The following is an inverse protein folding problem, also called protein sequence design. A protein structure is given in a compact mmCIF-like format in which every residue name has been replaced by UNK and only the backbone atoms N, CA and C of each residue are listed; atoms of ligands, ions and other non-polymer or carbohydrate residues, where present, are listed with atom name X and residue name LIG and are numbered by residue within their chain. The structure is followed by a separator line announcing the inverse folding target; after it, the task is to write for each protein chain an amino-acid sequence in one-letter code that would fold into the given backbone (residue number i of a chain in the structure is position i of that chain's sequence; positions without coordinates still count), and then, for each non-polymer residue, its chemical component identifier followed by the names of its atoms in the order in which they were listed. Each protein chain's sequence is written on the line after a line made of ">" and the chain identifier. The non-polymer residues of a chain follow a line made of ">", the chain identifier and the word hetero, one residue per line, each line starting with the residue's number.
data_IF_256973043644
#
_entry.id   IF_256973043644
#
_cell.length_a   1.000
_cell.length_b   1.000
_cell.length_c   1.000
_cell.angle_alpha   90.00
_cell.angle_beta   90.00
_cell.angle_gamma   90.00
#
_symmetry.space_group_name_H-M   'P 1'
#
loop_
_entity.id
_entity.type
_entity.pdbx_description
1 polymer ?
#
# COMPACT_ATOMS: atom_id res chain seq x y z
N UNK A 1 -7.67 -0.09 1.22
CA UNK A 1 -6.50 0.51 0.61
C UNK A 1 -5.32 1.16 1.35
N UNK A 2 -4.09 0.83 1.16
CA UNK A 2 -2.47 1.49 1.60
C UNK A 2 -1.97 2.17 0.71
N UNK A 3 -2.02 3.11 1.88
CA UNK A 3 -1.01 3.85 1.28
C UNK A 3 0.84 3.89 1.76
N UNK A 4 1.72 3.46 0.91
CA UNK A 4 3.09 3.61 1.50
C UNK A 4 4.09 4.81 0.41
N UNK A 5 4.64 5.54 1.37
CA UNK A 5 5.62 6.17 1.45
C UNK A 5 6.79 6.22 2.00
N UNK A 6 8.12 6.34 1.21
CA UNK A 6 9.02 5.97 1.93
C UNK A 6 10.22 6.86 0.85
N UNK A 7 11.20 7.11 1.50
CA UNK A 7 12.33 8.04 0.60
C UNK A 7 13.57 7.08 1.23
N UNK A 8 14.29 6.94 0.40
CA UNK A 8 15.68 6.27 -0.31
C UNK A 8 16.45 6.70 -1.09
N UNK A 9 17.56 6.83 -1.31
CA UNK A 9 18.60 6.63 -1.96
C UNK A 9 18.31 6.43 -3.00
N UNK A 10 17.91 5.17 -3.40
CA UNK A 10 17.41 5.01 -4.68
C UNK A 10 16.24 4.45 -5.01
N UNK A 11 15.45 3.99 -6.20
CA UNK A 11 14.22 2.98 -6.33
C UNK A 11 14.08 1.81 -5.56
N UNK A 12 13.29 1.37 -4.96
CA UNK A 12 13.13 -0.01 -4.47
C UNK A 12 12.00 -0.88 -4.73
N UNK A 13 11.98 -1.13 -5.62
CA UNK A 13 10.58 -2.10 -6.01
C UNK A 13 10.09 -3.04 -5.12
N UNK A 14 11.84 -3.93 -5.08
CA UNK A 14 11.57 -5.17 -4.01
C UNK A 14 10.62 -4.99 -2.89
N UNK A 15 10.59 -3.79 -1.93
CA UNK A 15 10.21 -3.63 -1.39
C UNK A 15 8.56 -3.46 -1.35
N UNK A 16 8.32 -2.92 -2.24
CA UNK A 16 7.00 -3.22 -3.09
C UNK A 16 6.25 -5.25 -2.78
N UNK A 17 7.23 -5.64 -3.83
CA UNK A 17 7.01 -7.06 -3.47
C UNK A 17 6.64 -7.70 -2.23
N UNK A 18 7.77 -7.40 -1.48
CA UNK A 18 7.88 -7.95 0.14
C UNK A 18 6.75 -7.51 0.52
N UNK A 19 6.06 -6.30 0.56
CA UNK A 19 5.01 -5.44 1.86
C UNK A 19 3.57 -6.16 0.99
N UNK A 20 3.98 -6.53 -0.28
CA UNK A 20 2.66 -7.53 -0.99
C UNK A 20 2.42 -8.55 -0.72
N UNK A 21 3.58 -9.48 -1.00
CA UNK A 21 3.80 -10.80 -0.39
C UNK A 21 3.23 -11.22 1.29
N UNK A 22 3.83 -10.47 2.09
CA UNK A 22 3.34 -10.22 3.64
C UNK A 22 1.82 -9.89 3.79
N UNK A 23 1.62 -8.97 3.43
CA UNK A 23 -0.05 -8.58 3.36
C UNK A 23 -1.33 -9.29 2.29
N UNK A 24 -0.88 -10.30 1.67
CA UNK A 24 -1.75 -11.13 1.42
C UNK A 24 -1.20 -12.31 2.19
N UNK A 25 -0.53 -12.79 2.66
CA UNK A 25 -0.29 -13.94 3.76
C UNK A 25 -1.05 -13.63 5.25
N UNK A 26 -0.43 -12.36 5.23
CA UNK A 26 -1.56 -11.94 6.73
C UNK A 26 -3.37 -12.02 6.38
N UNK A 27 -3.37 -11.42 5.15
CA UNK A 27 -4.86 -11.24 4.97
C UNK A 27 -5.63 -12.47 4.69
N UNK A 28 -5.04 -13.99 4.20
CA UNK A 28 -5.30 -15.20 4.20
C UNK A 28 -5.36 -16.19 6.05
N UNK A 29 -3.90 -15.74 6.46
CA UNK A 29 -4.16 -15.49 7.80
C UNK A 29 -5.40 -15.56 8.89
N UNK A 30 -5.79 -13.68 8.62
CA UNK A 30 -6.70 -13.46 9.66
C UNK A 30 -7.83 -13.13 8.82
N UNK A 31 -8.40 -13.12 7.50
CA UNK A 31 -9.29 -13.59 6.87
C UNK A 31 -10.26 -14.60 6.11
N UNK A 32 -9.19 -15.61 6.35
CA UNK A 32 -9.01 -16.61 5.45
C UNK A 32 -9.43 -16.86 3.68
N UNK A 33 -9.07 -15.59 3.38
CA UNK A 33 -8.82 -15.20 2.45
C UNK A 33 -7.75 -14.91 1.03
N UNK A 34 -7.34 -15.07 0.55
CA UNK A 34 -6.48 -14.50 -0.36
C UNK A 34 -6.86 -13.41 -1.52
N UNK A 35 -6.37 -12.31 -0.98
CA UNK A 35 -7.02 -11.16 -1.74
C UNK A 35 -6.31 -11.13 -3.26
N UNK A 36 -6.95 -10.57 -4.31
CA UNK A 36 -6.41 -10.03 -5.51
C UNK A 36 -6.30 -8.58 -4.94
N UNK A 37 -4.44 -8.09 -5.56
CA UNK A 37 -3.79 -7.03 -5.15
C UNK A 37 -4.10 -6.07 -6.45
N UNK A 38 -4.11 -4.83 -6.36
CA UNK A 38 -3.80 -4.10 -7.57
C UNK A 38 -2.98 -2.68 -6.36
N UNK A 39 -1.97 -2.39 -7.07
CA UNK A 39 -0.94 -1.06 -6.91
C UNK A 39 -0.82 -0.42 -7.72
N UNK A 40 -0.33 0.92 -7.80
CA UNK A 40 -0.32 1.88 -8.33
C UNK A 40 0.88 2.36 -7.82
N UNK A 41 1.67 3.33 -8.74
CA UNK A 41 2.80 3.66 -8.56
C UNK A 41 2.88 5.07 -9.03
N UNK A 42 3.40 6.11 -7.81
CA UNK A 42 3.83 7.64 -7.94
C UNK A 42 5.52 7.67 -7.66
N UNK A 43 6.15 6.95 -7.52
CA UNK A 43 7.28 6.80 -7.08
C UNK A 43 8.19 7.79 -8.54
N UNK A 44 9.18 8.51 -7.56
CA UNK A 44 9.97 9.88 -8.28
C UNK A 44 11.06 10.13 -7.61
N UNK A 45 12.23 10.44 -8.64
CA UNK A 45 13.24 11.51 -8.25
C UNK A 45 12.74 12.42 -7.14
N UNK A 46 13.32 13.17 -6.14
CA UNK A 46 12.99 14.09 -5.40
C UNK A 46 14.59 15.34 -5.18
N UNK A 47 15.71 14.67 -5.93
CA UNK A 47 16.75 15.21 -5.81
C UNK A 47 18.10 14.42 -6.14
N UNK A 48 19.19 14.88 -5.97
CA UNK A 48 20.51 13.65 -6.09
C UNK A 48 20.59 12.96 -4.60
N UNK A 49 20.63 11.49 -4.90
CA UNK A 49 20.63 10.72 -3.97
C UNK A 49 19.36 10.02 -3.25
N UNK A 50 17.74 11.14 -3.45
CA UNK A 50 16.64 11.47 -2.89
C UNK A 50 15.91 10.71 -4.08
N UNK A 51 15.13 9.37 -3.45
CA UNK A 51 14.26 8.85 -4.21
C UNK A 51 13.06 8.26 -3.29
N UNK A 52 11.54 9.05 -3.86
CA UNK A 52 10.52 9.06 -3.26
C UNK A 52 9.94 7.71 -3.71
N UNK A 53 9.91 6.36 -2.73
CA UNK A 53 8.84 5.35 -3.49
C UNK A 53 7.57 5.73 -3.19
N UNK A 54 6.71 5.07 -3.84
CA UNK A 54 5.13 6.02 -3.25
C UNK A 54 4.45 4.99 -4.13
N UNK A 55 3.38 3.88 -3.51
CA UNK A 55 2.79 2.69 -3.61
C UNK A 55 1.17 3.14 -2.80
N UNK A 56 -0.26 3.02 -3.93
CA UNK A 56 -0.95 2.42 -3.04
C UNK A 56 -1.40 1.68 -3.38
N UNK A 57 -2.12 0.39 -2.60
CA UNK A 57 -2.24 -1.43 -2.50
C UNK A 57 -3.34 -1.49 -2.33
N UNK A 58 -4.08 -1.79 -3.18
CA UNK A 58 -5.91 -2.14 -2.89
C UNK A 58 -5.83 -3.85 -3.38
N UNK A 59 -6.48 -4.08 -2.07
CA UNK A 59 -6.90 -5.02 -1.86
C UNK A 59 -8.17 -5.89 -2.42
N UNK A 60 -8.93 -5.97 -2.74
CA UNK A 60 -9.87 -7.10 -3.69
C UNK A 60 -10.11 -8.14 -3.23
N UNK A 61 -11.94 -8.29 -3.02
CA UNK A 61 -12.15 -9.98 -2.96
C UNK A 61 -12.03 -9.98 -0.99
N UNK A 62 -11.71 -9.16 -0.27
CA UNK A 62 -11.34 -9.89 0.88
C UNK A 62 -12.88 -9.12 1.84
N UNK A 63 -13.62 -8.91 1.32
CA UNK A 63 -14.74 -7.71 2.12
C UNK A 63 -14.91 -6.43 2.20
N UNK A 64 -15.88 -5.95 3.08
CA UNK A 64 -15.78 -4.44 2.88
C UNK A 64 -15.48 -4.17 4.40
N UNK A 65 -14.26 -3.48 5.03
CA UNK A 65 -14.55 -2.84 5.90
C UNK A 65 -14.85 -1.56 6.25
N UNK A 66 -15.27 -0.75 7.58
CA UNK A 66 -15.88 0.54 7.74
C UNK A 66 -14.26 1.38 7.59
N UNK A 67 -14.39 2.51 7.12
CA UNK A 67 -13.45 3.47 6.48
C UNK A 67 -14.01 4.57 7.56
N UNK A 68 -15.19 4.74 8.51
CA UNK A 68 -15.61 5.64 8.60
C UNK A 68 -14.87 5.92 10.38
N UNK A 69 -15.47 7.19 11.12
CA UNK A 69 -14.91 7.15 12.54
C UNK A 69 -16.01 6.78 13.50
N UNK A 70 -15.55 5.37 14.13
CA UNK A 70 -16.34 4.75 14.85
C UNK A 70 -16.45 5.53 16.20
N UNK A 71 -17.21 4.99 17.34
CA UNK A 71 -17.12 5.86 18.88
C UNK A 71 -15.44 5.08 19.66
N UNK A 72 -14.89 4.25 18.68
CA UNK A 72 -14.16 4.32 19.48
C UNK A 72 -12.48 3.82 18.67
N UNK A 73 -12.99 4.15 17.34
CA UNK A 73 -11.48 4.34 16.80
C UNK A 73 -11.91 5.57 15.81
N UNK A 74 -10.81 6.51 15.19
CA UNK A 74 -10.38 7.32 14.14
C UNK A 74 -9.62 6.69 13.21
N UNK A 75 -10.52 5.80 11.97
CA UNK A 75 -10.42 5.40 10.64
C UNK A 75 -11.19 4.08 10.53
N UNK A 76 -11.87 3.60 11.26
CA UNK A 76 -12.57 2.49 11.78
C UNK A 76 -11.50 1.29 11.87
N UNK A 77 -12.66 0.07 11.61
CA UNK A 77 -12.05 -1.19 11.08
C UNK A 77 -10.49 -1.64 10.05
N UNK A 78 -10.63 -0.63 9.26
CA UNK A 78 -9.67 -0.57 8.01
C UNK A 78 -8.62 -0.09 8.31
N UNK A 79 -8.48 1.18 9.36
CA UNK A 79 -7.28 1.20 10.28
C UNK A 79 -6.57 0.55 10.75
N UNK A 80 -7.50 -0.06 11.81
CA UNK A 80 -6.82 -1.17 12.64
C UNK A 80 -6.45 -2.36 12.01
N UNK A 81 -7.44 -2.65 11.01
CA UNK A 81 -6.66 -4.15 10.20
C UNK A 81 -4.83 -3.76 9.49
N UNK A 82 -4.67 -2.36 9.64
CA UNK A 82 -3.70 -1.92 8.96
C UNK A 82 -2.72 -1.71 10.00
N UNK A 83 -2.89 -1.07 10.88
CA UNK A 83 -2.15 -1.08 11.70
C UNK A 83 -1.95 -2.60 12.46
N UNK A 84 -2.75 -3.57 12.45
CA UNK A 84 -1.93 -4.97 13.14
C UNK A 84 -1.50 -5.41 12.21
N UNK A 85 -1.67 -5.22 10.59
CA UNK A 85 -0.91 -5.74 9.91
C UNK A 85 0.62 -5.47 10.30
N UNK A 86 1.07 -3.90 10.01
CA UNK A 86 2.24 -2.98 10.30
C UNK A 86 2.75 -3.62 11.49
N UNK A 87 1.92 -4.27 12.60
CA UNK A 87 2.63 -4.58 14.24
C UNK A 87 2.68 -6.16 13.95
N UNK A 88 2.93 -6.79 12.41
CA UNK A 88 2.97 -8.07 12.16
C UNK A 88 4.11 -8.38 11.23
N UNK A 89 4.97 -7.40 10.93
CA UNK A 89 5.95 -7.47 9.82
C UNK A 89 7.17 -8.21 10.27
N UNK A 90 7.78 -9.16 9.42
CA UNK A 90 8.97 -10.05 9.72
C UNK A 90 9.80 -9.73 8.56
N UNK A 91 10.18 -8.99 7.84
CA UNK A 91 10.88 -9.30 6.59
C UNK A 91 11.56 -7.86 7.48
N UNK A 92 13.34 -8.11 8.09
CA UNK A 92 14.10 -6.71 8.38
C UNK A 92 14.09 -5.53 7.51
N UNK A 93 13.87 -5.75 6.23
CA UNK A 93 13.87 -4.61 5.10
C UNK A 93 12.81 -3.76 5.63
N UNK A 94 11.71 -4.35 6.06
CA UNK A 94 10.29 -3.42 6.39
C UNK A 94 10.29 -3.48 7.77
N UNK A 95 10.82 -3.79 8.79
CA UNK A 95 11.03 -3.41 9.68
C UNK A 95 11.66 -2.08 10.07
N UNK A 96 12.76 -2.17 9.11
CA UNK A 96 13.57 -0.69 8.83
C UNK A 96 12.91 0.30 8.75
N UNK A 97 12.07 0.32 8.08
CA UNK A 97 11.00 1.29 7.64
C UNK A 97 10.62 2.14 8.95
N UNK A 98 10.50 4.10 8.48
CA UNK A 98 10.23 4.26 9.16
C UNK A 98 8.61 4.22 9.62
N UNK A 99 8.16 4.95 10.83
CA UNK A 99 6.59 4.73 11.16
C UNK A 99 5.61 5.69 9.91
N UNK A 100 6.38 6.47 9.51
CA UNK A 100 5.71 7.70 8.45
C UNK A 100 5.54 7.08 7.47
N UNK A 101 6.19 5.43 7.12
CA UNK A 101 6.12 5.00 5.47
C UNK A 101 4.81 4.98 5.46
N UNK A 102 4.02 4.23 6.33
CA UNK A 102 2.45 3.99 6.44
C UNK A 102 1.54 5.02 7.00
N UNK A 103 1.17 5.66 5.71
CA UNK A 103 0.15 7.12 6.16
C UNK A 103 -1.37 6.17 6.38
N UNK A 104 -1.15 6.28 7.58
CA UNK A 104 -2.38 5.85 8.32
C UNK A 104 -3.58 7.05 8.56
N UNK A 105 -3.14 8.37 8.35
CA UNK A 105 -4.05 9.10 7.88
C UNK A 105 -5.13 9.26 6.68
N UNK A 106 -5.07 8.28 5.78
CA UNK A 106 -5.85 7.87 4.57
C UNK A 106 -6.92 7.20 5.27
N UNK A 107 -7.02 7.10 6.46
CA UNK A 107 -8.02 6.00 7.07
C UNK A 107 -8.92 6.85 7.53
N UNK A 108 -9.58 7.77 6.76
CA UNK A 108 -10.67 8.68 7.26
C UNK A 108 -11.95 9.28 6.80
N UNK A 109 -12.97 9.52 6.88
CA UNK A 109 -14.61 9.64 6.13
C UNK A 109 -14.70 10.01 4.87
N UNK A 110 -13.71 10.73 4.68
CA UNK A 110 -13.71 11.81 3.13
C UNK A 110 -12.46 11.88 2.62
N UNK A 111 -11.41 10.61 2.96
CA UNK A 111 -9.83 9.99 1.91
C UNK A 111 -10.59 10.54 0.20
N UNK A 112 -10.14 11.07 -0.21
CA UNK A 112 -9.91 11.05 -1.32
C UNK A 112 -9.08 10.38 -1.97
N UNK A 113 -9.10 9.12 -3.24
CA UNK A 113 -8.04 8.36 -4.06
C UNK A 113 -8.09 9.04 -5.03
N UNK A 114 -6.64 9.34 -5.64
CA UNK A 114 -6.61 9.61 -7.20
C UNK A 114 -6.61 8.62 -8.22
N UNK A 115 -7.46 9.03 -9.28
CA UNK A 115 -7.52 8.14 -10.31
C UNK A 115 -6.25 7.58 -11.19
N UNK A 116 -5.50 6.59 -11.76
CA UNK A 116 -5.06 6.26 -12.48
C UNK A 116 -4.25 7.12 -13.58
N UNK A 117 -3.40 7.64 -13.59
CA UNK A 117 -3.31 9.14 -15.03
C UNK A 117 -2.91 9.95 -14.85
N UNK A 118 -4.06 10.48 -13.42
CA UNK A 118 -3.42 11.38 -12.44
C UNK A 118 -2.40 12.10 -11.84
N UNK A 119 -2.37 13.47 -11.72
CA UNK A 119 -1.46 13.95 -10.67
C UNK A 119 -1.58 14.95 -9.63
N UNK A 120 -0.83 14.86 -8.45
CA UNK A 120 -1.34 16.18 -7.51
C UNK A 120 -1.49 17.39 -8.00
N UNK A 121 -2.17 18.19 -8.20
CA UNK A 121 -2.16 19.77 -7.90
C UNK A 121 -1.28 20.42 -8.13
N UNK A 122 -0.41 20.40 -6.86
CA UNK A 122 0.78 21.10 -6.13
C UNK A 122 1.68 20.45 -6.39
N UNK A 123 2.19 19.11 -6.97
CA UNK A 123 3.10 18.39 -7.39
C UNK A 123 3.85 19.07 -8.88
N UNK A 124 4.91 19.73 -8.49
CA UNK A 124 5.25 20.42 -9.75
C UNK A 124 6.26 19.60 -10.59
N UNK A 125 6.89 18.21 -10.12
CA UNK A 125 6.73 16.86 -10.92
C UNK A 125 6.21 16.68 -11.70
N UNK A 126 4.94 16.67 -11.66
CA UNK A 126 3.43 16.31 -12.17
C UNK A 126 3.37 14.96 -12.53
N UNK A 127 3.87 14.11 -11.57
CA UNK A 127 4.38 12.78 -11.61
C UNK A 127 2.64 11.78 -11.72
N UNK A 128 2.43 11.53 -12.75
CA UNK A 128 1.13 10.30 -12.91
C UNK A 128 1.25 9.34 -11.96
N UNK A 129 0.03 8.67 -11.87
CA UNK A 129 -0.04 7.71 -10.96
C UNK A 129 -0.35 6.87 -11.90
N UNK A 130 0.78 5.85 -12.23
CA UNK A 130 0.47 4.63 -12.83
C UNK A 130 0.22 3.19 -12.30
N UNK A 131 -0.36 2.22 -13.31
CA UNK A 131 -0.37 0.62 -12.46
C UNK A 131 1.26 -0.11 -12.61
N UNK A 132 1.56 -0.40 -10.71
CA UNK A 132 2.54 -1.18 -11.07
C UNK A 132 2.11 -2.99 -11.73
N UNK A 133 3.52 -3.35 -13.03
CA UNK A 133 3.42 -4.60 -13.35
C UNK A 133 4.24 -5.42 -12.42
N UNK A 134 3.09 -6.03 -11.47
CA UNK A 134 3.37 -7.32 -10.47
C UNK A 134 3.84 -8.04 -11.70
N UNK A 135 5.23 -8.84 -11.90
CA UNK A 135 5.02 -10.33 -11.99
C UNK A 135 3.81 -10.92 -11.15
N UNK A 136 2.89 -10.93 -12.00
CA UNK A 136 1.23 -11.33 -11.51
C UNK A 136 1.62 -12.91 -11.24
N UNK A 137 2.28 -13.09 -11.43
CA UNK A 137 3.23 -14.90 -11.09
C UNK A 137 2.80 -15.13 -10.00
N UNK A 138 3.48 -14.15 -8.72
CA UNK A 138 3.39 -14.68 -7.27
C UNK A 138 2.44 -14.49 -6.41
N UNK A 139 1.20 -13.79 -7.40
CA UNK A 139 0.10 -13.16 -6.18
C UNK A 139 -0.76 -13.81 -6.98
N UNK A 140 -1.13 -14.15 -8.40
CA UNK A 140 -2.62 -15.28 -8.32
C UNK A 140 -1.65 -16.58 -9.17
N UNK A 141 -1.96 -17.65 -7.71
CA UNK A 141 -2.12 -18.82 -7.74
C UNK A 141 -2.42 -19.07 -9.51
N UNK A 142 -1.83 -19.87 -10.08
CA UNK A 142 -1.90 -20.31 -11.52
C UNK A 142 -3.13 -20.82 -11.48
N UNK A 143 -4.29 -19.79 -12.47
CA UNK A 143 -5.67 -20.04 -12.84
C UNK A 143 -5.41 -21.29 -13.65
N UNK A 144 -5.68 -23.26 -12.95
CA UNK A 144 -5.47 -23.47 -14.17
C UNK A 144 -6.43 -23.75 -15.21
N UNK A 145 -6.27 -23.61 -16.21
CA UNK A 145 -6.88 -23.64 -17.72
C UNK A 145 -8.42 -24.47 -17.85
#
# INVERSE_FOLDING_TARGET
>A
YMDVDCTLDAPAPHLLDLIVAELVAFTQKHLGRTPRVVCTDSSRAKGEGCFKNSWHIILHDVGGFCNGATTTSKGGDMRLYFEAFFASLQAPELTALDKETWDVSVYNRNSNMRCIGSHKADDESRTRLKLCNFGLAAVCGERAK
#
